data_IF_651657236267
#
_entry.id   IF_651657236267
#
_cell.length_a   1.000
_cell.length_b   1.000
_cell.length_c   1.000
_cell.angle_alpha   90.00
_cell.angle_beta   90.00
_cell.angle_gamma   90.00
#
_symmetry.space_group_name_H-M   'P 1'
#
loop_
_entity.id
_entity.type
_entity.pdbx_description
1 polymer ?
#
# COMPACT_ATOMS: atom_id res chain seq x y z
N UNK A 1 -6.86 18.02 20.59
CA UNK A 1 -7.67 18.40 19.13
C UNK A 1 -9.20 17.40 19.31
N UNK A 2 -10.27 17.82 18.74
CA UNK A 2 -11.11 17.35 18.30
C UNK A 2 -11.26 16.35 17.20
N UNK A 3 -11.45 15.45 17.01
CA UNK A 3 -11.51 14.28 15.75
C UNK A 3 -12.27 14.56 15.34
N UNK A 4 -12.20 14.16 14.06
CA UNK A 4 -13.02 14.45 12.25
C UNK A 4 -14.03 13.15 12.07
N UNK A 5 -14.51 12.64 12.33
CA UNK A 5 -15.07 10.97 11.55
C UNK A 5 -15.53 11.27 10.21
N UNK A 6 -15.01 9.95 9.58
CA UNK A 6 -14.85 10.04 8.29
C UNK A 6 -15.39 8.89 7.43
N UNK A 7 -16.90 9.21 8.01
CA UNK A 7 -18.09 8.06 7.00
C UNK A 7 -18.34 8.49 5.54
N UNK A 8 -18.01 7.43 5.25
CA UNK A 8 -18.17 6.85 3.30
C UNK A 8 -19.11 5.78 3.26
N UNK A 9 -19.61 5.47 2.05
CA UNK A 9 -20.73 4.53 1.63
C UNK A 9 -19.57 3.27 1.31
N UNK A 10 -20.09 2.44 1.02
CA UNK A 10 -19.44 1.10 0.33
C UNK A 10 -19.00 1.57 -1.11
N UNK A 11 -17.81 0.93 -1.64
CA UNK A 11 -17.28 1.54 -2.94
C UNK A 11 -16.37 2.92 -3.07
N UNK A 12 -16.63 3.95 -1.41
CA UNK A 12 -16.09 5.34 -1.92
C UNK A 12 -14.63 5.05 -1.59
N UNK A 13 -13.56 5.90 -1.84
CA UNK A 13 -12.63 5.77 -1.12
C UNK A 13 -11.68 7.16 -0.46
N UNK A 14 -10.87 6.82 0.32
CA UNK A 14 -10.90 7.88 1.55
C UNK A 14 -9.16 7.50 1.08
N UNK A 15 -8.60 9.29 0.62
CA UNK A 15 -7.50 9.17 0.37
C UNK A 15 -6.72 10.39 0.93
N UNK A 16 -5.77 9.44 1.98
CA UNK A 16 -4.87 10.58 2.64
C UNK A 16 -3.47 10.25 2.88
N UNK A 17 -2.62 11.56 3.14
CA UNK A 17 -0.79 11.64 3.49
C UNK A 17 -0.60 10.53 4.62
N UNK A 18 0.32 9.43 4.37
CA UNK A 18 0.79 8.39 5.35
C UNK A 18 1.15 9.09 6.79
N UNK A 19 1.61 10.57 7.02
CA UNK A 19 1.75 10.98 8.46
C UNK A 19 0.69 11.22 9.11
N UNK A 20 -0.56 11.52 8.64
CA UNK A 20 -2.01 11.53 8.85
C UNK A 20 -2.07 11.30 10.13
N UNK A 21 -1.95 11.46 10.96
CA UNK A 21 -2.60 10.85 12.25
C UNK A 21 -4.13 10.46 12.10
N UNK A 22 -4.46 9.32 12.27
CA UNK A 22 -5.33 8.25 12.07
C UNK A 22 -5.75 7.46 13.30
N UNK A 23 -6.89 7.12 13.45
CA UNK A 23 -7.67 6.11 14.06
C UNK A 23 -8.78 5.26 13.56
N UNK A 24 -9.60 4.35 14.13
CA UNK A 24 -10.93 4.04 14.10
C UNK A 24 -11.25 3.58 15.34
N UNK A 25 -12.58 3.70 15.43
CA UNK A 25 -13.27 3.25 16.37
C UNK A 25 -13.10 1.78 16.15
N UNK A 26 -13.45 1.19 18.10
CA UNK A 26 -14.43 -0.05 18.11
C UNK A 26 -15.78 -0.36 17.46
N UNK A 27 -15.62 -1.51 16.60
CA UNK A 27 -16.69 -1.41 16.15
C UNK A 27 -18.02 -2.36 16.98
N UNK A 28 -18.79 -1.95 17.04
CA UNK A 28 -20.16 -2.05 18.05
C UNK A 28 -21.27 -3.52 17.37
N UNK A 29 -21.12 -3.29 16.11
CA UNK A 29 -22.48 -4.82 15.84
C UNK A 29 -22.09 -5.80 16.16
N UNK A 30 -23.14 -6.34 16.60
CA UNK A 30 -23.46 -7.98 16.64
C UNK A 30 -22.84 -8.88 15.47
N UNK A 31 -23.42 -8.54 14.26
CA UNK A 31 -23.65 -9.29 13.33
C UNK A 31 -23.29 -8.94 11.76
N UNK A 32 -22.33 -7.81 11.61
CA UNK A 32 -21.79 -7.21 10.79
C UNK A 32 -20.21 -6.84 10.89
N UNK A 33 -19.80 -6.89 9.78
CA UNK A 33 -18.17 -6.05 9.42
C UNK A 33 -17.91 -5.13 8.62
N UNK A 34 -17.12 -4.55 8.73
CA UNK A 34 -16.33 -3.35 7.97
C UNK A 34 -15.68 -3.54 7.19
N UNK A 35 -15.74 -4.02 5.78
CA UNK A 35 -14.47 -4.17 5.23
C UNK A 35 -13.55 -3.04 4.31
N UNK A 36 -12.41 -3.35 3.67
CA UNK A 36 -11.66 -1.95 3.42
C UNK A 36 -10.80 -3.03 2.90
N UNK A 37 -10.50 -2.62 1.46
CA UNK A 37 -8.89 -2.50 0.73
C UNK A 37 -7.69 -1.26 1.19
N UNK A 38 -6.96 -1.57 1.28
CA UNK A 38 -5.99 -0.78 1.77
C UNK A 38 -4.90 -0.85 0.21
N UNK A 39 -4.38 0.57 -0.22
CA UNK A 39 -3.28 0.44 -0.82
C UNK A 39 -2.70 1.65 -0.37
N UNK A 40 -1.15 1.47 -0.17
CA UNK A 40 0.10 2.39 -0.09
C UNK A 40 0.79 2.81 -0.89
N UNK A 41 0.52 4.20 -1.32
CA UNK A 41 1.30 4.98 -2.84
C UNK A 41 2.61 5.42 -2.13
N UNK A 42 3.64 5.47 -3.17
CA UNK A 42 5.02 6.29 -2.27
C UNK A 42 5.81 6.59 -4.00
N UNK A 43 6.82 7.15 -3.97
CA UNK A 43 7.40 7.54 -4.59
C UNK A 43 8.62 6.22 -4.92
N UNK A 44 8.92 5.74 -6.47
CA UNK A 44 10.13 4.59 -6.53
C UNK A 44 11.67 4.70 -6.00
N UNK A 45 11.47 6.51 -5.12
CA UNK A 45 12.91 6.96 -4.63
C UNK A 45 12.27 6.63 -3.14
N UNK A 46 11.31 6.02 -2.59
CA UNK A 46 11.32 5.83 -0.90
C UNK A 46 12.05 4.62 -0.80
N UNK A 47 12.58 3.89 0.02
CA UNK A 47 13.19 2.75 0.13
C UNK A 47 11.95 2.43 1.21
N UNK A 48 11.43 1.05 0.84
CA UNK A 48 11.27 -0.12 1.83
C UNK A 48 11.61 -0.61 3.02
N UNK A 49 11.86 0.01 3.93
CA UNK A 49 12.65 -1.29 4.70
C UNK A 49 11.76 -2.09 5.54
N UNK A 50 10.77 -2.73 5.27
CA UNK A 50 9.59 -3.21 5.41
C UNK A 50 9.82 -5.33 6.43
N UNK A 51 11.05 -5.57 5.43
CA UNK A 51 11.48 -7.07 6.10
C UNK A 51 13.32 -6.92 6.63
N UNK A 52 13.50 -7.49 7.65
CA UNK A 52 14.63 -7.76 8.40
C UNK A 52 15.55 -8.54 6.95
N UNK A 53 16.32 -8.28 6.72
CA UNK A 53 17.33 -8.55 5.90
C UNK A 53 18.18 -9.46 6.76
N UNK A 54 18.99 -10.52 5.67
CA UNK A 54 19.54 -11.17 6.89
C UNK A 54 20.88 -10.27 7.54
N UNK A 55 21.47 -10.37 8.68
CA UNK A 55 22.21 -9.95 9.89
C UNK A 55 23.31 -8.63 9.12
N UNK A 56 23.65 -8.10 8.03
CA UNK A 56 24.53 -7.52 7.49
C UNK A 56 23.78 -6.17 7.01
N UNK A 57 22.58 -6.09 6.97
CA UNK A 57 22.25 -4.53 6.61
C UNK A 57 21.31 -4.21 7.32
N UNK A 58 21.33 -2.36 8.00
CA UNK A 58 20.60 -2.12 8.53
C UNK A 58 19.21 -2.22 8.02
N UNK A 59 17.70 -2.14 8.60
CA UNK A 59 16.84 -2.08 8.25
C UNK A 59 16.46 -1.01 7.81
N UNK A 60 16.86 0.11 8.25
CA UNK A 60 16.60 1.50 7.43
C UNK A 60 17.38 2.11 6.15
N UNK A 61 18.20 0.84 5.74
CA UNK A 61 18.76 1.25 4.35
C UNK A 61 18.56 0.05 3.28
N UNK A 62 17.08 -1.21 3.65
CA UNK A 62 16.80 -1.82 2.74
C UNK A 62 15.78 -1.57 1.81
N UNK A 63 15.77 -1.88 0.68
CA UNK A 63 15.24 -1.72 -0.60
C UNK A 63 14.25 -2.97 -0.56
N UNK A 64 13.20 -3.16 -0.10
CA UNK A 64 12.35 -4.03 -0.49
C UNK A 64 11.61 -3.40 -2.33
N UNK A 65 12.24 -4.32 -2.82
CA UNK A 65 11.01 -3.55 -4.21
C UNK A 65 9.91 -4.32 -4.68
N UNK A 66 9.33 -5.16 -3.87
CA UNK A 66 7.80 -5.96 -3.93
C UNK A 66 6.98 -5.00 -3.68
N UNK A 67 6.85 -4.00 -5.55
CA UNK A 67 6.08 -3.31 -5.55
C UNK A 67 5.46 -3.42 -6.72
N UNK A 68 4.37 -2.64 -7.07
CA UNK A 68 3.75 -2.82 -8.41
C UNK A 68 3.85 -1.43 -8.81
N UNK A 69 4.33 -0.46 -10.13
CA UNK A 69 4.63 0.42 -10.47
C UNK A 69 3.46 0.82 -10.84
N UNK A 70 2.55 1.78 -10.85
CA UNK A 70 1.23 2.58 -11.38
C UNK A 70 1.11 3.58 -12.09
N UNK A 71 2.11 4.62 -11.98
CA UNK A 71 2.01 5.85 -12.73
C UNK A 71 4.39 6.53 -12.96
N UNK A 72 4.19 7.12 -14.17
CA UNK A 72 5.71 7.80 -14.01
C UNK A 72 6.70 6.71 -14.03
N UNK A 73 8.05 7.06 -14.53
CA UNK A 73 9.13 6.29 -14.53
C UNK A 73 9.86 5.85 -13.03
N UNK A 74 10.06 4.81 -13.51
CA UNK A 74 10.92 4.61 -11.59
C UNK A 74 12.34 4.89 -11.93
N UNK A 75 13.23 5.65 -11.46
CA UNK A 75 14.42 5.97 -11.71
C UNK A 75 15.50 4.72 -11.67
N UNK A 76 14.98 3.74 -10.11
CA UNK A 76 15.76 2.52 -10.09
C UNK A 76 14.81 1.52 -10.71
N UNK A 77 14.58 1.51 -11.97
CA UNK A 77 13.36 -0.28 -12.20
C UNK A 77 15.01 -0.84 -12.81
N UNK A 78 16.04 -0.70 -13.23
CA UNK A 78 17.24 -1.33 -13.59
C UNK A 78 17.66 -2.33 -12.50
N UNK A 79 17.04 -1.98 -11.07
CA UNK A 79 17.42 -2.82 -9.80
C UNK A 79 16.15 -4.25 -10.21
N UNK A 80 15.49 -4.17 -10.87
CA UNK A 80 13.97 -5.22 -11.00
C UNK A 80 13.05 -5.09 -9.49
N UNK A 81 12.06 -5.82 -9.62
CA UNK A 81 11.54 -5.81 -9.02
C UNK A 81 11.55 -7.76 -8.38
N UNK A 82 11.24 -7.90 -7.09
CA UNK A 82 10.83 -9.02 -6.30
C UNK A 82 9.50 -9.53 -7.02
N UNK A 83 8.80 -10.73 -7.65
CA UNK A 83 7.96 -11.34 -8.03
C UNK A 83 7.55 -11.69 -6.34
N UNK A 84 5.98 -10.84 -5.90
CA UNK A 84 5.73 -11.94 -4.61
C UNK A 84 5.53 -13.21 -4.84
N UNK A 85 5.80 -13.74 -3.67
CA UNK A 85 6.33 -15.50 -3.57
C UNK A 85 4.30 -15.78 -3.97
N UNK A 86 3.27 -15.41 -4.92
CA UNK A 86 2.67 -15.28 -4.86
C UNK A 86 2.15 -16.52 -5.84
N UNK A 87 2.72 -17.68 -5.75
CA UNK A 87 1.16 -19.17 -6.03
C UNK A 87 0.57 -19.16 -5.09
N UNK A 88 0.49 -18.07 -3.69
CA UNK A 88 -0.28 -17.97 -2.63
C UNK A 88 -1.21 -16.56 -2.26
N UNK A 89 -0.90 -15.66 -3.32
CA UNK A 89 -1.55 -14.50 -2.97
C UNK A 89 -2.69 -14.08 -4.23
N UNK A 90 -3.76 -14.77 -3.94
CA UNK A 90 -4.97 -14.51 -4.54
C UNK A 90 -5.74 -13.06 -4.15
N UNK A 91 -4.59 -12.00 -4.72
CA UNK A 91 -5.34 -10.54 -5.09
C UNK A 91 -4.95 -10.49 -6.44
N UNK A 92 -5.99 -10.72 -6.66
CA UNK A 92 -6.46 -10.44 -8.45
C UNK A 92 -6.48 -8.72 -9.01
N UNK A 93 -5.52 -7.78 -8.98
CA UNK A 93 -5.65 -6.73 -9.26
C UNK A 93 -5.65 -6.68 -10.89
N UNK A 94 -6.44 -6.16 -11.28
CA UNK A 94 -6.43 -5.99 -13.31
C UNK A 94 -5.42 -4.80 -12.92
N UNK A 95 -4.21 -4.86 -13.72
CA UNK A 95 -3.74 -3.13 -14.79
C UNK A 95 -4.69 -2.87 -14.94
N UNK A 96 -4.91 -1.37 -14.87
CA UNK A 96 -5.44 -0.46 -15.05
C UNK A 96 -4.78 0.04 -16.60
N UNK A 97 -5.05 -0.88 -17.97
CA UNK A 97 -5.03 -0.03 -19.04
C UNK A 97 -6.23 0.86 -19.01
N UNK A 98 -5.16 1.93 -19.12
CA UNK A 98 -5.83 3.28 -19.83
C UNK A 98 -5.52 3.27 -21.97
N UNK A 99 -7.03 3.65 -22.38
CA UNK A 99 -6.39 3.70 -23.71
C UNK A 99 -4.87 4.52 -24.27
N UNK A 100 -3.96 4.79 -24.27
CA UNK A 100 -3.84 5.81 -25.21
C UNK A 100 -4.65 6.56 -25.74
N UNK A 101 -4.63 8.24 -25.47
CA UNK A 101 -5.28 8.97 -26.45
C UNK A 101 -3.76 9.49 -27.35
#
# INVERSE_FOLDING_TARGET
SPQIPVEVRAGSVVFFNGYLLHQSLRNRTEDSYRRVLVNHYLSSESLLPWVKTSDEQPVARVDVRRVIPVAGVDPYAWKGYEKSPAEETRLYIRKATFDEE
#
